data_IF_050787022606
#
_entry.id   IF_050787022606
#
_cell.length_a   1.000
_cell.length_b   1.000
_cell.length_c   1.000
_cell.angle_alpha   90.00
_cell.angle_beta   90.00
_cell.angle_gamma   90.00
#
_symmetry.space_group_name_H-M   'P 1'
#
loop_
_entity.id
_entity.type
_entity.pdbx_description
1 polymer ?
#
# COMPACT_ATOMS: atom_id res chain seq x y z
N UNK A 1 -31.94 63.06 -37.53
CA UNK A 1 -32.93 62.10 -38.67
C UNK A 1 -33.17 60.68 -38.79
N UNK A 2 -34.04 60.05 -37.98
CA UNK A 2 -35.18 60.05 -38.59
C UNK A 2 -35.32 58.71 -39.79
N UNK A 3 -36.12 57.66 -39.84
CA UNK A 3 -37.32 57.48 -39.16
C UNK A 3 -37.94 56.01 -39.61
N UNK A 4 -38.61 55.35 -38.19
CA UNK A 4 -39.70 54.79 -38.49
C UNK A 4 -39.92 53.50 -38.83
N UNK A 5 -40.15 52.14 -38.13
CA UNK A 5 -41.30 51.48 -37.66
C UNK A 5 -41.37 49.90 -38.58
N UNK A 6 -42.00 48.92 -38.10
CA UNK A 6 -43.03 48.39 -37.14
C UNK A 6 -43.03 46.78 -37.47
N UNK A 7 -43.02 46.02 -37.35
CA UNK A 7 -44.38 45.18 -36.75
C UNK A 7 -44.00 43.73 -35.98
N UNK A 8 -45.09 43.54 -35.16
CA UNK A 8 -45.02 42.89 -33.72
C UNK A 8 -45.82 41.58 -34.32
N UNK A 9 -45.62 40.39 -33.58
CA UNK A 9 -46.60 39.52 -33.60
C UNK A 9 -46.25 38.68 -32.83
N UNK A 10 -47.11 37.79 -31.92
CA UNK A 10 -46.58 37.25 -30.27
C UNK A 10 -47.06 35.74 -30.35
N UNK A 11 -47.44 34.82 -29.82
CA UNK A 11 -46.19 33.76 -29.12
C UNK A 11 -46.93 32.21 -29.56
N UNK A 12 -46.37 31.14 -29.62
CA UNK A 12 -46.77 29.59 -29.63
C UNK A 12 -46.28 28.98 -28.59
N UNK A 13 -47.24 28.63 -28.16
CA UNK A 13 -47.88 27.77 -27.04
C UNK A 13 -46.91 26.29 -26.75
N UNK A 14 -46.87 25.70 -25.46
CA UNK A 14 -46.38 24.66 -25.14
C UNK A 14 -47.47 23.94 -25.16
N UNK A 15 -46.63 22.32 -25.45
CA UNK A 15 -47.95 21.17 -24.66
C UNK A 15 -47.71 20.82 -23.65
N UNK A 16 -48.27 20.27 -22.91
CA UNK A 16 -48.21 19.43 -21.64
C UNK A 16 -48.37 18.04 -21.01
N UNK A 17 -47.74 17.70 -20.01
CA UNK A 17 -48.63 16.63 -19.36
C UNK A 17 -48.07 14.85 -19.88
N UNK A 18 -47.05 14.04 -19.23
CA UNK A 18 -47.91 13.05 -18.47
C UNK A 18 -46.93 12.63 -17.30
N UNK A 19 -47.87 12.96 -16.02
CA UNK A 19 -47.54 12.70 -14.74
C UNK A 19 -48.20 10.95 -14.71
N UNK A 20 -47.61 9.77 -14.13
CA UNK A 20 -48.44 8.95 -13.51
C UNK A 20 -48.60 9.00 -12.22
N UNK A 21 -49.55 9.14 -11.51
CA UNK A 21 -49.78 9.20 -9.63
C UNK A 21 -49.57 7.90 -9.52
N UNK A 22 -49.89 7.94 -8.18
CA UNK A 22 -49.00 6.84 -7.16
C UNK A 22 -49.61 5.64 -6.79
N UNK A 23 -48.88 4.60 -6.79
CA UNK A 23 -50.12 3.28 -6.02
C UNK A 23 -49.25 2.92 -4.75
N UNK A 24 -49.88 3.08 -3.76
CA UNK A 24 -49.60 2.27 -2.27
C UNK A 24 -49.15 1.86 -1.58
N UNK A 25 -48.60 2.22 -0.33
CA UNK A 25 -48.19 1.49 0.35
C UNK A 25 -49.09 0.51 1.15
N UNK A 26 -48.36 -0.41 1.93
CA UNK A 26 -49.15 -0.95 2.88
C UNK A 26 -48.60 -1.10 4.52
N UNK A 27 -48.93 -0.37 5.14
CA UNK A 27 -48.33 -0.47 6.70
C UNK A 27 -49.06 -1.75 7.06
N UNK A 28 -48.22 -2.74 7.78
CA UNK A 28 -48.85 -3.76 8.16
C UNK A 28 -48.52 -4.24 9.97
N UNK A 29 -48.99 -3.70 10.88
CA UNK A 29 -48.84 -3.82 12.24
C UNK A 29 -49.62 -5.06 12.43
N UNK A 30 -49.66 -6.30 12.78
CA UNK A 30 -50.32 -6.86 13.43
C UNK A 30 -49.43 -7.23 14.76
N UNK A 31 -50.14 -7.26 16.19
CA UNK A 31 -49.51 -7.60 17.27
C UNK A 31 -50.72 -8.63 17.38
N UNK A 32 -50.20 -9.19 18.83
CA UNK A 32 -50.59 -9.91 19.67
C UNK A 32 -50.65 -11.51 20.29
N UNK A 33 -50.19 -11.86 21.07
CA UNK A 33 -51.09 -12.64 22.24
C UNK A 33 -49.83 -14.42 22.42
N UNK A 34 -49.81 -14.76 23.35
CA UNK A 34 -49.58 -14.16 25.12
C UNK A 34 -50.13 -15.42 25.57
N UNK A 35 -48.81 -15.52 26.87
CA UNK A 35 -48.85 -16.63 28.05
C UNK A 35 -48.65 -17.93 28.07
N UNK A 36 -48.09 -18.07 29.02
CA UNK A 36 -48.25 -18.22 30.22
C UNK A 36 -47.31 -18.78 31.08
N UNK A 37 -47.07 -18.43 32.35
CA UNK A 37 -46.49 -19.15 34.05
C UNK A 37 -45.55 -20.20 33.87
N UNK A 38 -44.44 -20.31 35.02
CA UNK A 38 -44.89 -19.72 36.52
C UNK A 38 -43.81 -19.40 37.26
N UNK A 39 -43.92 -18.25 38.20
CA UNK A 39 -43.31 -18.17 39.22
C UNK A 39 -43.00 -19.18 39.84
N UNK A 40 -41.85 -18.54 41.14
CA UNK A 40 -42.11 -18.45 42.51
C UNK A 40 -40.79 -18.51 42.96
N UNK A 41 -40.46 -17.31 44.16
CA UNK A 41 -39.50 -17.05 45.03
C UNK A 41 -38.68 -17.14 45.76
N UNK A 42 -37.70 -16.58 46.35
CA UNK A 42 -37.21 -16.39 47.73
C UNK A 42 -36.02 -16.66 48.24
N UNK A 43 -34.90 -15.83 48.29
CA UNK A 43 -34.41 -15.48 49.23
C UNK A 43 -33.12 -16.59 50.48
N UNK A 44 -32.38 -15.68 51.05
CA UNK A 44 -30.82 -15.60 50.76
C UNK A 44 -29.74 -16.14 51.73
N UNK A 45 -28.56 -16.34 52.03
CA UNK A 45 -27.34 -15.91 52.83
C UNK A 45 -26.81 -16.92 53.60
N UNK A 46 -25.76 -16.68 53.97
CA UNK A 46 -24.19 -17.44 53.83
C UNK A 46 -23.61 -17.85 55.07
N UNK A 47 -22.21 -17.91 55.61
CA UNK A 47 -21.45 -17.89 55.08
C UNK A 47 -20.07 -18.98 55.69
N UNK A 48 -18.84 -19.08 54.58
CA UNK A 48 -16.93 -18.93 55.36
C UNK A 48 -16.82 -19.36 57.04
N UNK A 49 -15.66 -20.28 56.90
CA UNK A 49 -14.60 -19.31 57.20
C UNK A 49 -13.20 -20.00 56.98
N UNK A 50 -12.14 -19.36 56.89
CA UNK A 50 -10.63 -19.44 56.28
C UNK A 50 -9.83 -19.08 57.52
N UNK A 51 -8.30 -19.28 57.44
CA UNK A 51 -7.35 -19.11 57.79
C UNK A 51 -6.59 -20.17 59.10
N UNK A 52 -5.26 -20.52 58.96
CA UNK A 52 -3.96 -19.46 59.42
C UNK A 52 -2.85 -20.07 59.96
N UNK A 53 -1.38 -20.10 59.38
CA UNK A 53 -0.13 -20.13 59.82
C UNK A 53 -0.16 -20.46 61.12
N UNK A 54 1.28 -21.91 61.44
CA UNK A 54 2.71 -20.82 62.12
C UNK A 54 3.71 -22.01 61.86
N UNK A 55 4.96 -21.62 62.42
CA UNK A 55 6.28 -21.40 62.16
C UNK A 55 7.12 -22.11 63.44
N UNK A 56 8.00 -23.08 63.16
CA UNK A 56 9.15 -23.29 63.49
C UNK A 56 8.94 -24.01 65.04
N UNK A 57 10.95 -23.98 65.46
CA UNK A 57 11.89 -25.16 64.82
C UNK A 57 12.23 -26.12 66.33
N UNK A 58 13.26 -26.69 66.29
CA UNK A 58 13.48 -27.45 67.55
C UNK A 58 14.37 -29.65 66.78
N UNK A 59 15.95 -28.36 67.38
CA UNK A 59 17.28 -29.04 67.48
C UNK A 59 17.26 -29.77 67.99
N UNK A 60 17.81 -30.87 68.78
CA UNK A 60 18.22 -31.93 69.73
C UNK A 60 19.50 -33.29 69.08
N UNK A 61 20.72 -32.79 70.04
CA UNK A 61 22.06 -33.60 69.60
C UNK A 61 21.74 -34.79 70.46
N UNK A 62 21.93 -36.09 70.42
CA UNK A 62 21.95 -36.90 71.11
C UNK A 62 23.08 -37.35 70.42
N UNK A 63 24.83 -37.71 71.51
CA UNK A 63 25.93 -38.39 71.27
C UNK A 63 25.46 -39.94 71.49
N UNK A 64 25.93 -41.03 71.56
CA UNK A 64 26.63 -42.04 71.87
C UNK A 64 27.53 -43.36 71.17
N UNK A 65 28.18 -43.38 71.02
CA UNK A 65 28.69 -45.02 70.95
C UNK A 65 28.82 -45.89 70.00
N UNK A 66 29.46 -46.23 69.04
CA UNK A 66 29.50 -47.53 68.41
C UNK A 66 30.20 -48.45 69.57
N UNK A 67 29.91 -49.52 69.19
CA UNK A 67 30.89 -50.93 69.81
C UNK A 67 31.42 -51.25 68.48
N UNK A 68 32.62 -51.70 67.97
CA UNK A 68 33.35 -52.35 67.05
C UNK A 68 33.25 -53.82 67.57
N UNK A 69 33.12 -54.60 66.40
CA UNK A 69 32.55 -56.00 66.87
C UNK A 69 32.89 -56.35 65.17
N UNK A 70 34.48 -57.07 65.54
CA UNK A 70 34.80 -58.45 64.80
C UNK A 70 34.68 -58.90 62.57
N UNK A 71 35.79 -59.33 62.17
CA UNK A 71 35.87 -59.51 60.71
C UNK A 71 34.72 -60.43 60.38
N UNK A 72 34.06 -60.21 59.61
CA UNK A 72 33.04 -61.19 58.75
C UNK A 72 33.90 -61.87 57.35
N UNK A 73 34.23 -62.96 57.36
CA UNK A 73 34.77 -63.95 56.42
C UNK A 73 35.01 -63.05 54.91
N UNK A 74 36.11 -63.50 54.45
CA UNK A 74 36.77 -63.32 53.05
C UNK A 74 35.47 -64.40 52.23
N UNK A 75 34.42 -64.04 51.52
CA UNK A 75 33.76 -64.64 50.45
C UNK A 75 34.58 -64.65 49.68
N UNK A 76 34.64 -65.32 48.86
CA UNK A 76 35.45 -65.65 47.25
C UNK A 76 34.32 -64.82 46.73
N UNK A 77 34.21 -63.39 45.96
CA UNK A 77 33.29 -63.28 45.12
C UNK A 77 33.67 -63.66 43.46
N UNK A 78 32.75 -64.67 43.09
CA UNK A 78 33.06 -65.60 42.09
C UNK A 78 32.65 -64.12 40.73
N UNK A 79 33.30 -63.93 40.30
CA UNK A 79 32.97 -62.76 38.89
C UNK A 79 32.08 -63.94 38.31
N UNK A 80 31.11 -63.25 38.27
CA UNK A 80 29.64 -62.92 37.37
C UNK A 80 30.35 -63.07 35.96
N UNK A 81 30.28 -64.21 34.78
CA UNK A 81 30.64 -63.75 33.92
C UNK A 81 29.72 -62.41 33.43
N UNK A 82 30.39 -61.06 32.43
CA UNK A 82 29.57 -60.22 31.89
C UNK A 82 29.04 -60.38 31.05
N UNK A 83 27.65 -60.40 31.02
CA UNK A 83 26.39 -60.47 29.95
C UNK A 83 27.21 -59.68 28.97
N UNK A 84 27.09 -60.18 27.39
CA UNK A 84 27.18 -59.81 26.21
C UNK A 84 26.50 -58.57 26.12
N UNK A 85 27.36 -57.17 25.84
CA UNK A 85 26.02 -55.77 26.03
C UNK A 85 25.53 -56.27 24.57
N UNK A 86 24.01 -56.16 24.92
CA UNK A 86 23.87 -56.09 23.45
C UNK A 86 23.80 -54.77 22.98
N UNK A 87 23.84 -54.95 21.58
CA UNK A 87 24.23 -53.43 21.13
C UNK A 87 23.11 -52.53 21.02
N UNK A 88 22.96 -51.69 21.10
CA UNK A 88 21.82 -50.65 21.30
C UNK A 88 21.25 -50.67 20.21
N UNK A 89 20.11 -51.36 19.92
CA UNK A 89 19.15 -51.40 18.86
C UNK A 89 18.51 -49.92 19.33
N UNK A 90 19.54 -48.72 19.02
CA UNK A 90 18.39 -47.83 19.07
C UNK A 90 17.37 -47.44 18.20
N UNK A 91 16.21 -46.98 19.04
CA UNK A 91 14.96 -46.42 18.07
C UNK A 91 15.51 -45.39 17.28
N UNK A 92 14.84 -46.08 16.19
CA UNK A 92 14.81 -44.98 14.96
C UNK A 92 15.23 -43.76 15.04
N UNK A 93 15.76 -42.86 14.93
CA UNK A 93 16.16 -41.62 15.20
C UNK A 93 14.61 -40.74 14.27
N UNK A 94 13.93 -39.77 14.60
CA UNK A 94 12.95 -39.31 14.65
C UNK A 94 12.88 -39.16 12.68
N UNK A 95 12.54 -39.21 11.95
CA UNK A 95 12.42 -38.90 10.54
C UNK A 95 11.71 -37.74 10.33
N UNK A 96 12.97 -36.57 10.17
CA UNK A 96 12.84 -35.30 10.16
C UNK A 96 11.73 -35.24 8.46
N UNK A 97 11.03 -35.20 8.19
CA UNK A 97 10.34 -34.92 7.53
C UNK A 97 10.70 -33.27 7.12
N UNK A 98 11.59 -33.14 5.33
CA UNK A 98 11.60 -32.21 5.13
C UNK A 98 10.48 -31.14 4.69
N UNK A 99 10.89 -29.83 5.86
CA UNK A 99 10.09 -28.72 5.49
C UNK A 99 9.03 -28.83 4.28
N UNK A 100 8.23 -28.92 4.06
CA UNK A 100 7.34 -28.52 2.31
C UNK A 100 8.13 -27.04 2.11
N UNK A 101 8.01 -27.03 0.32
CA UNK A 101 8.48 -25.72 -0.44
C UNK A 101 7.68 -24.54 0.05
N UNK A 102 6.38 -24.73 0.05
CA UNK A 102 5.61 -23.52 0.65
C UNK A 102 5.85 -22.58 1.96
N UNK A 103 6.80 -23.64 2.89
CA UNK A 103 7.21 -22.84 3.48
C UNK A 103 8.39 -22.23 3.56
N UNK A 104 9.48 -21.90 2.23
CA UNK A 104 10.18 -21.40 1.71
C UNK A 104 9.61 -20.22 1.05
N UNK A 105 8.64 -20.67 0.40
CA UNK A 105 7.49 -19.52 -0.52
C UNK A 105 7.49 -18.22 0.66
N UNK A 106 6.44 -18.70 1.24
CA UNK A 106 6.01 -17.77 2.13
C UNK A 106 7.12 -16.88 2.96
N UNK A 107 8.55 -17.38 3.60
CA UNK A 107 9.70 -16.65 4.29
C UNK A 107 9.78 -16.04 2.73
N UNK A 108 9.98 -15.78 1.11
CA UNK A 108 10.83 -15.21 0.58
C UNK A 108 9.71 -13.99 0.01
N UNK A 109 8.34 -13.80 0.83
CA UNK A 109 6.96 -13.07 0.66
C UNK A 109 7.23 -12.20 1.71
N UNK A 110 7.37 -12.87 2.79
CA UNK A 110 7.73 -12.04 4.15
C UNK A 110 8.84 -11.28 3.75
N UNK A 111 9.78 -12.14 3.38
CA UNK A 111 11.20 -11.64 2.99
C UNK A 111 10.93 -10.11 2.21
N UNK A 112 10.43 -10.18 1.41
CA UNK A 112 10.03 -8.73 0.63
C UNK A 112 9.11 -8.36 1.10
N UNK A 113 8.01 -8.18 2.06
CA UNK A 113 7.08 -7.12 2.68
C UNK A 113 8.21 -6.49 3.53
N UNK A 114 8.70 -7.37 4.12
CA UNK A 114 9.21 -6.88 5.77
C UNK A 114 10.46 -5.96 5.13
N UNK A 115 11.16 -6.16 4.18
CA UNK A 115 12.48 -5.21 3.67
C UNK A 115 11.34 -3.91 3.17
N UNK A 116 10.54 -4.05 1.86
CA UNK A 116 9.54 -3.06 1.46
C UNK A 116 8.99 -1.81 2.70
N UNK A 117 8.30 -2.80 3.66
CA UNK A 117 7.94 -1.67 4.75
C UNK A 117 8.48 -1.18 5.34
N UNK A 118 10.06 -1.28 5.75
CA UNK A 118 11.55 -1.19 6.30
C UNK A 118 11.42 -0.12 5.48
N UNK A 119 11.67 -0.33 4.20
CA UNK A 119 11.75 1.03 2.99
C UNK A 119 11.66 2.44 3.12
N UNK A 120 10.20 1.99 2.91
CA UNK A 120 8.81 2.53 3.01
C UNK A 120 8.85 3.71 4.27
N UNK A 121 9.13 3.14 5.64
CA UNK A 121 8.88 3.67 6.71
C UNK A 121 10.70 4.38 6.87
N UNK A 122 11.46 4.38 6.51
CA UNK A 122 12.88 5.37 6.61
C UNK A 122 12.28 6.40 5.23
N UNK A 123 11.91 6.20 4.00
CA UNK A 123 11.24 7.09 3.57
C UNK A 123 10.58 7.85 4.05
N UNK A 124 9.52 7.61 4.69
CA UNK A 124 8.27 8.60 4.77
C UNK A 124 9.08 9.05 6.53
N UNK A 125 10.16 8.98 7.13
CA UNK A 125 10.32 9.68 8.43
C UNK A 125 11.52 10.64 7.60
N UNK A 126 12.13 10.13 6.25
CA UNK A 126 13.23 11.64 5.60
C UNK A 126 12.27 12.56 5.41
N UNK A 127 11.09 12.22 4.41
CA UNK A 127 10.28 13.28 3.97
C UNK A 127 9.16 13.69 5.17
N UNK A 128 8.69 13.61 6.00
CA UNK A 128 7.50 13.83 6.63
C UNK A 128 6.20 13.01 6.19
N UNK A 129 6.45 12.14 5.13
CA UNK A 129 5.24 11.87 5.07
C UNK A 129 3.75 11.06 6.04
N UNK A 130 3.09 11.18 5.67
CA UNK A 130 2.28 10.80 6.32
C UNK A 130 1.43 9.31 6.03
N UNK A 131 1.95 8.44 6.96
CA UNK A 131 2.10 6.55 6.80
C UNK A 131 0.89 6.28 6.91
N UNK A 132 -0.18 7.05 8.00
CA UNK A 132 -1.65 7.09 7.72
C UNK A 132 -2.32 7.03 6.57
N UNK A 133 -1.99 7.65 5.52
CA UNK A 133 -2.78 7.72 4.41
C UNK A 133 -2.54 7.47 3.34
N UNK A 134 -0.69 6.12 3.20
CA UNK A 134 -0.55 5.73 1.79
C UNK A 134 -1.47 5.77 0.87
N UNK A 135 -1.34 5.21 0.06
CA UNK A 135 -2.54 5.15 -0.94
C UNK A 135 -2.37 3.84 -1.29
N UNK A 136 -1.37 3.06 -0.56
CA UNK A 136 -1.24 1.87 -1.37
C UNK A 136 -1.46 0.62 -0.28
N UNK A 137 -1.43 1.11 1.39
CA UNK A 137 -1.96 0.72 2.65
C UNK A 137 -2.20 1.72 3.36
N UNK A 138 -3.53 2.36 3.26
CA UNK A 138 -4.04 3.43 3.99
C UNK A 138 -4.44 2.72 5.47
N UNK A 139 -3.46 3.05 6.74
CA UNK A 139 -4.62 2.80 8.25
C UNK A 139 -5.25 3.69 9.06
N UNK A 140 -5.52 4.60 8.28
CA UNK A 140 -7.08 5.98 8.99
C UNK A 140 -7.75 4.92 9.59
N UNK A 141 -8.26 5.10 11.29
CA UNK A 141 -8.07 6.30 11.64
C UNK A 141 -6.81 6.37 12.69
N UNK A 142 -5.28 5.84 12.19
CA UNK A 142 -4.23 5.33 13.22
C UNK A 142 -4.08 7.16 13.05
N UNK A 143 -3.14 7.72 14.00
CA UNK A 143 -2.18 8.64 13.78
C UNK A 143 -1.38 8.45 13.09
N UNK A 144 -0.61 9.27 12.63
CA UNK A 144 0.79 9.13 11.66
C UNK A 144 1.85 8.11 12.31
N UNK A 145 2.25 8.77 13.77
CA UNK A 145 3.09 8.06 15.15
C UNK A 145 2.36 6.72 15.06
N UNK A 146 1.00 6.43 15.16
CA UNK A 146 0.17 4.70 15.33
C UNK A 146 0.80 4.27 14.01
N UNK A 147 0.89 4.62 13.21
CA UNK A 147 1.00 4.00 11.93
C UNK A 147 2.39 3.65 11.77
N UNK A 148 3.37 4.71 11.94
CA UNK A 148 4.50 3.95 11.53
C UNK A 148 5.09 3.44 12.69
N UNK A 149 4.40 3.29 13.69
CA UNK A 149 4.84 2.45 14.58
C UNK A 149 4.37 0.83 14.93
N UNK A 150 3.07 0.72 14.09
CA UNK A 150 2.48 -0.25 13.20
C UNK A 150 3.25 -1.21 12.28
N UNK A 151 3.51 0.09 11.66
CA UNK A 151 4.50 -0.76 10.16
C UNK A 151 5.81 -1.39 10.82
N UNK A 152 6.07 -0.69 11.70
CA UNK A 152 7.59 -0.99 11.67
C UNK A 152 7.48 -2.10 12.68
N UNK A 153 6.51 -2.39 13.50
CA UNK A 153 6.22 -4.06 14.33
C UNK A 153 5.69 -5.03 13.08
N UNK A 154 5.19 -4.78 12.37
CA UNK A 154 5.01 -5.45 11.00
C UNK A 154 6.16 -6.28 10.20
N UNK A 155 6.92 -4.93 9.39
CA UNK A 155 8.39 -5.54 9.38
C UNK A 155 9.03 -6.04 9.92
N UNK A 156 9.19 -5.58 11.62
CA UNK A 156 10.30 -6.69 12.12
C UNK A 156 9.92 -8.36 12.32
N UNK A 157 8.27 -7.94 12.38
CA UNK A 157 7.96 -9.59 12.29
C UNK A 157 8.47 -10.70 11.38
N UNK A 158 7.75 -9.79 10.31
CA UNK A 158 7.93 -10.50 8.57
C UNK A 158 9.53 -11.03 8.40
N UNK A 159 10.19 -10.10 8.77
CA UNK A 159 11.91 -10.18 8.69
C UNK A 159 12.43 -11.68 9.38
N UNK A 160 11.67 -11.21 10.89
CA UNK A 160 12.21 -12.32 11.86
C UNK A 160 11.46 -13.83 11.73
N UNK A 161 10.55 -13.31 10.91
CA UNK A 161 9.68 -14.92 10.44
C UNK A 161 10.90 -15.51 9.08
N UNK A 162 10.79 -14.40 8.15
CA UNK A 162 11.95 -14.59 7.19
C UNK A 162 13.02 -15.42 7.51
N UNK A 163 13.63 -15.49 8.23
CA UNK A 163 15.03 -15.74 8.92
C UNK A 163 14.73 -16.69 9.87
N UNK A 164 13.83 -17.17 10.27
CA UNK A 164 13.61 -17.98 11.87
C UNK A 164 12.26 -17.88 11.89
N UNK A 165 11.86 -19.00 11.22
CA UNK A 165 10.46 -19.14 10.78
C UNK A 165 9.85 -20.53 12.02
N UNK A 166 10.49 -20.49 12.84
CA UNK A 166 10.30 -21.50 13.96
C UNK A 166 10.32 -20.73 15.16
N UNK A 167 9.38 -19.90 15.10
CA UNK A 167 8.86 -19.09 16.12
C UNK A 167 7.84 -19.18 17.44
N UNK A 168 8.35 -19.36 18.72
CA UNK A 168 7.62 -19.84 19.84
C UNK A 168 5.79 -19.46 19.61
N UNK A 169 5.32 -20.02 20.20
CA UNK A 169 3.85 -20.22 20.14
C UNK A 169 3.31 -19.23 20.48
N UNK A 170 3.66 -18.35 21.88
CA UNK A 170 3.16 -16.65 21.72
C UNK A 170 3.30 -16.12 20.87
N UNK A 171 4.97 -15.76 20.81
CA UNK A 171 4.97 -14.40 19.93
C UNK A 171 4.56 -14.89 18.11
N UNK A 172 4.42 -16.37 17.79
CA UNK A 172 3.45 -16.59 16.45
C UNK A 172 1.91 -16.09 16.56
N UNK A 173 1.34 -16.42 17.83
CA UNK A 173 0.23 -16.13 17.75
C UNK A 173 -0.01 -14.49 17.99
N UNK A 174 0.86 -13.54 18.50
CA UNK A 174 0.91 -12.28 18.72
C UNK A 174 1.24 -11.76 16.96
N UNK A 175 2.48 -12.59 16.37
CA UNK A 175 2.68 -12.24 14.79
C UNK A 175 1.08 -12.09 14.12
N UNK A 176 0.79 -13.40 14.11
CA UNK A 176 -0.65 -13.64 13.34
C UNK A 176 -2.13 -12.38 13.63
N UNK A 177 -1.74 -11.95 14.99
CA UNK A 177 -3.32 -11.06 15.53
C UNK A 177 -2.78 -9.49 14.42
N UNK A 178 -1.19 -9.61 14.70
CA UNK A 178 -1.15 -8.02 14.08
C UNK A 178 -1.06 -8.01 12.61
N UNK A 179 -0.58 -9.33 12.12
CA UNK A 179 -0.83 -9.31 10.57
C UNK A 179 -2.20 -9.34 10.01
N UNK A 180 -3.16 -10.34 10.91
CA UNK A 180 -4.63 -10.04 10.60
C UNK A 180 -5.26 -8.82 10.71
N UNK A 181 -4.82 -7.52 11.92
CA UNK A 181 -5.50 -6.52 11.70
C UNK A 181 -4.83 -5.53 10.84
N UNK A 182 -3.50 -5.97 10.38
CA UNK A 182 -2.82 -5.28 8.79
C UNK A 182 -4.24 -6.09 7.90
N UNK A 183 -4.21 -7.09 7.31
CA UNK A 183 -5.25 -7.31 6.75
C UNK A 183 -6.69 -7.38 6.68
N UNK A 184 -7.36 -6.65 8.40
CA UNK A 184 -8.09 -5.90 8.53
C UNK A 184 -8.47 -4.64 8.03
N UNK A 185 -7.36 -3.94 7.95
CA UNK A 185 -6.83 -2.78 7.42
C UNK A 185 -7.42 -2.31 5.67
N UNK A 186 -6.70 -3.43 5.02
CA UNK A 186 -6.08 -3.67 3.51
C UNK A 186 -7.81 -4.22 3.31
N UNK A 187 -8.27 -4.77 3.50
CA UNK A 187 -10.08 -5.66 3.57
C UNK A 187 -10.65 -4.43 3.72
N UNK A 188 -10.61 -3.28 4.68
CA UNK A 188 -11.40 -2.26 4.76
C UNK A 188 -11.40 -1.29 3.42
N UNK A 189 -10.16 -0.59 3.33
CA UNK A 189 -9.88 -0.28 2.43
C UNK A 189 -10.44 -0.88 0.54
N UNK A 190 -10.01 -2.27 0.80
CA UNK A 190 -10.91 -2.83 -0.40
C UNK A 190 -12.14 -2.68 -0.50
N UNK A 191 -12.73 -2.40 0.60
CA UNK A 191 -14.35 -2.43 0.65
C UNK A 191 -14.77 -1.14 0.39
N UNK A 192 -13.85 0.22 0.73
CA UNK A 192 -14.20 1.70 0.22
C UNK A 192 -13.98 2.18 -1.04
N UNK A 193 -13.09 0.96 -1.24
CA UNK A 193 -12.32 1.52 -3.31
C UNK A 193 -14.10 0.62 -4.18
N UNK A 194 -13.90 -0.53 -4.03
CA UNK A 194 -15.51 -1.04 -4.72
C UNK A 194 -16.73 0.17 -4.24
N UNK A 195 -17.23 0.76 -2.49
CA UNK A 195 -18.17 1.03 -2.27
C UNK A 195 -18.06 2.67 -3.54
N UNK A 196 -16.95 3.40 -3.30
CA UNK A 196 -16.67 4.35 -4.29
C UNK A 196 -16.79 4.10 -5.75
N UNK A 197 -16.84 3.05 -6.37
CA UNK A 197 -17.14 2.60 -7.38
C UNK A 197 -17.95 2.57 -7.80
N UNK A 198 -19.31 2.06 -6.78
CA UNK A 198 -20.23 1.75 -6.95
C UNK A 198 -20.95 2.79 -6.69
N UNK A 199 -20.86 4.02 -5.85
CA UNK A 199 -21.59 4.87 -6.12
C UNK A 199 -20.77 6.32 -7.05
N UNK A 200 -20.51 5.98 -8.16
CA UNK A 200 -19.35 6.76 -9.18
C UNK A 200 -18.38 7.58 -8.87
N UNK A 201 -17.83 7.72 -7.88
CA UNK A 201 -16.61 8.39 -7.20
C UNK A 201 -16.00 8.16 -7.93
N UNK A 202 -15.39 6.59 -8.24
CA UNK A 202 -14.40 6.35 -8.47
C UNK A 202 -14.45 5.55 -10.34
N UNK A 203 -14.02 6.45 -11.21
CA UNK A 203 -13.29 5.32 -12.10
C UNK A 203 -12.37 5.09 -12.76
N UNK A 204 -12.31 3.60 -13.14
CA UNK A 204 -11.43 3.16 -13.89
C UNK A 204 -11.98 2.16 -14.63
N UNK A 205 -10.44 1.29 -15.60
CA UNK A 205 -10.73 0.47 -16.65
C UNK A 205 -9.91 -0.90 -16.21
N UNK A 206 -9.36 -0.74 -14.90
CA UNK A 206 -8.83 -1.96 -14.25
C UNK A 206 -9.30 -1.90 -12.68
N UNK A 207 -10.83 -2.96 -12.46
CA UNK A 207 -11.37 -2.53 -11.55
C UNK A 207 -11.09 -4.15 -10.47
N UNK A 208 -9.55 -3.91 -9.96
CA UNK A 208 -8.53 -4.32 -9.51
C UNK A 208 -8.38 -3.80 -8.50
N UNK A 209 -8.55 -3.35 -6.66
CA UNK A 209 -8.26 -2.65 -5.76
C UNK A 209 -6.57 -3.60 -5.41
N UNK A 210 -5.81 -2.81 -5.49
CA UNK A 210 -4.63 -3.17 -4.91
C UNK A 210 -4.10 -3.73 -3.66
N UNK A 211 -4.91 -3.13 -2.84
CA UNK A 211 -4.78 -4.11 -1.40
C UNK A 211 -5.23 -5.70 -1.82
N UNK A 212 -6.41 -6.01 -2.49
CA UNK A 212 -5.67 -7.60 -2.83
C UNK A 212 -4.72 -8.25 -2.66
N UNK A 213 -3.93 -7.85 -4.08
CA UNK A 213 -2.30 -7.92 -4.21
C UNK A 213 -1.56 -7.85 -2.68
N UNK A 214 -2.23 -7.44 -2.01
CA UNK A 214 -1.14 -7.58 -0.41
C UNK A 214 -1.84 -8.61 0.58
N UNK A 215 -3.55 -8.47 0.19
CA UNK A 215 -3.78 -9.52 1.16
C UNK A 215 -3.52 -10.82 0.69
N UNK A 216 -3.39 -11.20 -0.75
CA UNK A 216 -2.88 -12.76 -1.44
C UNK A 216 -1.55 -13.12 -0.99
N UNK A 217 -0.46 -11.99 -1.12
CA UNK A 217 0.99 -11.74 -0.01
C UNK A 217 0.30 -11.85 1.14
N UNK A 218 -0.07 -11.45 1.95
CA UNK A 218 -0.51 -11.93 3.41
C UNK A 218 -0.82 -13.32 3.31
N UNK A 219 -1.86 -13.86 2.59
CA UNK A 219 -2.68 -15.14 2.63
C UNK A 219 -1.37 -16.24 2.63
N UNK A 220 0.01 -16.06 1.82
CA UNK A 220 1.12 -16.58 1.55
C UNK A 220 1.55 -16.60 2.92
N UNK A 221 1.47 -15.65 3.38
CA UNK A 221 2.74 -15.74 4.63
C UNK A 221 2.20 -16.36 5.70
N UNK A 222 0.48 -16.69 6.13
CA UNK A 222 -0.19 -16.74 6.84
C UNK A 222 -0.26 -18.39 6.51
N UNK A 223 0.09 -18.91 5.64
CA UNK A 223 0.38 -20.76 5.38
C UNK A 223 1.74 -20.73 5.93
N UNK A 224 2.30 -19.65 5.75
CA UNK A 224 4.09 -19.96 6.64
C UNK A 224 3.96 -20.25 8.25
N UNK A 225 2.80 -18.92 8.78
CA UNK A 225 2.75 -18.70 10.26
C UNK A 225 2.30 -20.76 10.72
N UNK A 226 0.99 -21.23 10.50
CA UNK A 226 0.63 -22.15 10.75
C UNK A 226 0.89 -23.38 10.50
N UNK A 227 1.87 -23.79 9.69
CA UNK A 227 2.25 -24.61 9.36
C UNK A 227 3.90 -25.11 9.75
N UNK A 228 4.28 -24.40 10.28
CA UNK A 228 5.46 -24.20 10.99
C UNK A 228 5.73 -25.54 11.87
N UNK A 229 6.27 -26.93 11.55
CA UNK A 229 6.26 -27.73 11.68
C UNK A 229 7.98 -28.24 12.09
N UNK A 230 7.97 -29.12 13.33
CA UNK A 230 9.62 -29.68 13.68
C UNK A 230 10.23 -30.45 12.67
N UNK A 231 10.68 -29.51 11.34
CA UNK A 231 10.82 -29.84 10.08
C UNK A 231 12.14 -29.69 9.57
N UNK A 232 13.16 -30.40 9.31
CA UNK A 232 14.38 -29.91 8.90
C UNK A 232 14.69 -29.50 7.31
N UNK A 233 14.91 -27.82 6.71
CA UNK A 233 15.41 -27.02 6.47
C UNK A 233 15.79 -28.00 5.38
N UNK A 234 15.97 -28.17 3.78
CA UNK A 234 16.77 -28.45 2.92
C UNK A 234 17.07 -26.80 2.30
N UNK A 235 18.41 -26.40 3.12
CA UNK A 235 19.05 -25.59 2.63
C UNK A 235 18.95 -24.84 1.15
N UNK A 236 19.33 -25.94 0.33
CA UNK A 236 20.36 -25.56 -0.91
C UNK A 236 18.39 -25.23 -1.55
N UNK A 237 17.58 -26.52 -1.66
CA UNK A 237 16.09 -26.01 -2.46
C UNK A 237 15.27 -24.59 -1.66
N UNK A 238 15.17 -24.79 -0.40
CA UNK A 238 14.62 -23.69 0.72
C UNK A 238 15.33 -22.29 0.26
N UNK A 239 16.55 -22.24 -0.01
CA UNK A 239 16.98 -21.01 -0.97
C UNK A 239 16.80 -20.69 -1.93
N UNK A 240 16.84 -21.13 -3.03
CA UNK A 240 16.82 -21.51 -4.38
C UNK A 240 14.60 -20.90 -4.19
N UNK A 241 14.21 -21.32 -3.48
CA UNK A 241 12.25 -20.89 -3.58
C UNK A 241 12.54 -19.56 -2.79
N UNK A 242 13.11 -19.53 -1.41
CA UNK A 242 13.10 -18.29 -1.17
C UNK A 242 13.95 -17.15 -1.69
N UNK A 243 14.82 -17.54 -2.74
CA UNK A 243 14.86 -16.09 -3.89
C UNK A 243 13.84 -16.26 -5.17
N UNK A 244 13.55 -17.61 -5.72
CA UNK A 244 12.52 -16.96 -6.46
C UNK A 244 11.69 -16.30 -6.45
N UNK A 245 11.27 -16.32 -5.12
CA UNK A 245 9.83 -16.17 -4.46
C UNK A 245 10.03 -14.15 -4.40
N UNK A 246 11.00 -14.39 -3.78
CA UNK A 246 11.96 -12.50 -3.61
C UNK A 246 11.99 -11.81 -5.02
N UNK A 247 12.41 -12.56 -6.20
CA UNK A 247 12.83 -11.95 -7.27
C UNK A 247 11.50 -11.81 -8.20
N UNK A 248 10.25 -13.09 -7.72
CA UNK A 248 8.69 -12.58 -8.15
C UNK A 248 8.14 -11.47 -7.69
N UNK A 249 7.98 -11.26 -6.48
CA UNK A 249 7.63 -10.42 -5.50
C UNK A 249 7.78 -8.92 -6.34
N UNK A 250 9.56 -8.63 -6.37
CA UNK A 250 9.97 -7.66 -6.72
C UNK A 250 9.41 -7.01 -8.26
N UNK A 251 9.08 -8.05 -9.28
CA UNK A 251 8.57 -7.62 -10.30
C UNK A 251 6.91 -7.77 -10.42
N UNK A 252 6.33 -8.82 -9.37
CA UNK A 252 4.88 -8.44 -9.94
C UNK A 252 3.97 -7.20 -8.73
N UNK A 253 5.34 -6.81 -7.74
CA UNK A 253 4.98 -5.98 -6.95
C UNK A 253 4.70 -4.14 -7.92
N UNK A 254 5.20 -4.07 -8.10
CA UNK A 254 5.48 -2.72 -9.16
C UNK A 254 3.86 -2.82 -10.61
N UNK A 255 3.89 -4.01 -10.75
CA UNK A 255 3.39 -4.05 -12.02
C UNK A 255 1.85 -4.58 -11.62
N UNK A 256 1.55 -5.10 -10.56
CA UNK A 256 0.52 -4.61 -9.71
C UNK A 256 0.03 -3.51 -9.63
N UNK A 257 0.69 -2.36 -8.45
CA UNK A 257 0.66 -1.09 -8.95
C UNK A 257 0.08 -0.31 -10.17
N UNK A 258 0.96 -0.63 -10.75
CA UNK A 258 0.54 -0.11 -12.45
C UNK A 258 -0.99 -0.19 -13.01
N UNK A 259 -1.50 -1.90 -12.82
CA UNK A 259 -2.61 -1.73 -13.41
C UNK A 259 -3.48 -1.42 -12.43
N UNK A 260 -3.52 -1.96 -10.63
CA UNK A 260 -4.12 -1.52 -9.88
C UNK A 260 -4.62 -0.06 -9.19
N UNK A 261 -3.44 1.17 -10.09
CA UNK A 261 -3.79 1.93 -9.24
C UNK A 261 -4.01 2.99 -10.62
N UNK A 262 -3.00 2.94 -11.75
CA UNK A 262 -2.45 3.72 -12.46
C UNK A 262 -3.71 3.44 -13.84
N UNK A 263 -4.64 2.86 -13.44
CA UNK A 263 -5.94 3.42 -13.91
C UNK A 263 -7.11 4.26 -13.29
N UNK A 264 -6.48 3.81 -12.19
CA UNK A 264 -7.36 5.31 -11.03
C UNK A 264 -7.44 6.49 -11.55
N UNK A 265 -9.01 6.81 -12.06
CA UNK A 265 -8.93 8.02 -12.43
C UNK A 265 -9.16 9.38 -11.43
N UNK A 266 -9.10 10.46 -11.15
CA UNK A 266 -9.34 10.88 -10.20
C UNK A 266 -9.48 12.83 -10.99
N UNK A 267 -10.90 13.05 -11.10
CA UNK A 267 -11.42 14.02 -11.88
C UNK A 267 -11.87 14.93 -10.64
N UNK A 268 -10.91 15.92 -10.01
CA UNK A 268 -11.36 16.59 -8.72
C UNK A 268 -10.87 18.23 -9.16
N UNK A 269 -11.85 18.95 -8.81
CA UNK A 269 -11.15 20.93 -9.25
C UNK A 269 -9.56 20.13 -8.55
N UNK A 270 -8.80 21.44 -9.16
CA UNK A 270 -7.54 21.55 -9.00
C UNK A 270 -6.90 22.86 -9.43
N UNK A 271 -5.78 23.20 -8.56
CA UNK A 271 -5.01 24.63 -8.91
C UNK A 271 -4.35 24.10 -10.53
N UNK A 272 -4.38 23.14 -10.82
CA UNK A 272 -3.25 23.12 -12.28
C UNK A 272 -3.72 21.52 -12.72
N UNK A 273 -3.42 21.72 -14.21
CA UNK A 273 -3.31 20.06 -14.95
C UNK A 273 -2.17 20.16 -14.66
N UNK A 274 -0.84 19.12 -14.64
CA UNK A 274 0.01 19.00 -15.05
C UNK A 274 -0.02 18.06 -16.11
N UNK A 275 0.56 17.88 -17.18
CA UNK A 275 1.46 17.00 -18.25
C UNK A 275 2.67 16.57 -18.40
N UNK A 276 2.65 14.95 -17.90
CA UNK A 276 4.02 14.50 -18.01
C UNK A 276 4.19 14.19 -19.39
N UNK A 277 5.69 14.69 -19.65
CA UNK A 277 5.99 14.41 -21.03
C UNK A 277 6.59 12.90 -20.98
N UNK A 278 6.92 12.14 -22.36
CA UNK A 278 7.47 11.52 -22.66
C UNK A 278 7.85 11.85 -24.36
N UNK A 279 9.27 11.41 -25.07
CA UNK A 279 9.56 10.96 -25.80
C UNK A 279 8.49 11.65 -27.20
N UNK A 280 9.51 12.84 -28.10
CA UNK A 280 8.57 12.69 -29.47
C UNK A 280 9.56 12.41 -30.06
N UNK A 281 8.99 12.53 -31.60
CA UNK A 281 9.12 11.86 -32.78
C UNK A 281 10.50 12.66 -33.33
N UNK A 282 11.50 11.65 -33.33
CA UNK A 282 12.86 12.33 -33.77
C UNK A 282 12.86 13.18 -35.21
N UNK A 283 11.49 13.38 -35.81
CA UNK A 283 10.98 14.55 -36.95
C UNK A 283 9.87 15.54 -36.26
N UNK A 284 10.02 15.74 -35.03
CA UNK A 284 9.57 16.71 -34.34
C UNK A 284 7.84 16.68 -33.71
N UNK A 285 7.50 15.42 -34.15
CA UNK A 285 6.30 15.10 -34.34
C UNK A 285 5.80 14.30 -32.95
N UNK A 286 4.61 14.26 -32.24
CA UNK A 286 4.42 14.03 -31.09
C UNK A 286 4.21 12.63 -31.21
N UNK A 287 4.50 11.70 -30.32
CA UNK A 287 4.46 10.63 -30.06
C UNK A 287 3.00 9.89 -29.91
N UNK A 288 2.78 8.50 -30.01
CA UNK A 288 1.42 8.66 -29.62
C UNK A 288 0.51 8.83 -28.42
N UNK A 289 2.15 8.49 -27.36
CA UNK A 289 1.50 8.58 -25.95
C UNK A 289 1.97 10.06 -25.74
N UNK A 290 2.96 11.11 -25.95
CA UNK A 290 2.63 12.16 -25.78
C UNK A 290 1.45 12.71 -26.55
N UNK A 291 0.92 12.71 -27.45
CA UNK A 291 -0.32 13.21 -27.80
C UNK A 291 -1.44 12.68 -27.27
N UNK A 292 -1.44 11.61 -26.52
CA UNK A 292 -2.65 11.00 -25.72
C UNK A 292 -2.58 11.65 -24.30
N UNK A 293 -1.60 11.77 -23.94
CA UNK A 293 -1.52 12.75 -22.56
C UNK A 293 -1.47 14.03 -22.96
N UNK A 294 -1.22 14.91 -23.88
CA UNK A 294 -1.69 16.31 -24.30
C UNK A 294 -2.92 16.01 -24.39
N UNK A 295 -3.84 15.46 -25.19
CA UNK A 295 -5.31 15.73 -25.29
C UNK A 295 -6.02 15.41 -24.05
N UNK A 296 -5.71 14.22 -23.04
CA UNK A 296 -6.22 14.43 -21.72
C UNK A 296 -6.11 15.37 -21.12
N UNK A 297 -4.92 15.99 -21.31
CA UNK A 297 -5.09 17.59 -20.57
C UNK A 297 -5.57 18.56 -20.63
N UNK A 298 -5.68 18.61 -22.23
CA UNK A 298 -6.60 19.84 -23.10
C UNK A 298 -8.10 19.25 -22.47
N UNK A 299 -8.40 17.91 -22.61
CA UNK A 299 -10.02 17.72 -22.26
C UNK A 299 -10.06 18.25 -20.83
N UNK A 300 -9.16 18.07 -19.81
CA UNK A 300 -10.10 18.67 -18.22
C UNK A 300 -9.52 19.73 -18.15
N UNK A 301 -8.74 20.54 -18.98
CA UNK A 301 -9.00 22.00 -19.27
C UNK A 301 -10.04 22.25 -19.51
N UNK A 302 -10.38 22.38 -20.86
CA UNK A 302 -11.72 22.85 -21.40
C UNK A 302 -12.95 22.06 -20.34
N UNK A 303 -12.80 21.12 -19.68
CA UNK A 303 -13.74 20.76 -18.69
C UNK A 303 -13.94 21.73 -17.70
N UNK A 304 -13.08 22.59 -16.99
CA UNK A 304 -12.79 23.36 -16.60
C UNK A 304 -12.50 22.72 -14.90
N UNK A 305 -11.90 21.88 -15.33
CA UNK A 305 -11.15 21.03 -13.81
C UNK A 305 -9.83 21.84 -12.98
N UNK A 306 -9.22 22.63 -14.09
CA UNK A 306 -8.33 23.39 -13.23
C UNK A 306 -8.29 24.74 -14.65
N UNK A 307 -7.39 25.94 -13.67
CA UNK A 307 -7.45 26.72 -14.54
C UNK A 307 -6.38 27.20 -15.39
N UNK A 308 -5.02 26.34 -15.54
CA UNK A 308 -3.87 26.51 -15.83
C UNK A 308 -3.52 24.97 -15.97
N UNK A 309 -2.72 25.00 -17.21
CA UNK A 309 -2.56 23.08 -17.95
C UNK A 309 -0.35 23.74 -18.66
N UNK A 310 0.07 22.96 -17.40
CA UNK A 310 1.37 22.99 -16.86
C UNK A 310 1.74 21.62 -17.74
N UNK A 311 3.14 22.02 -18.97
CA UNK A 311 3.41 21.21 -19.65
C UNK A 311 4.96 20.38 -19.51
N UNK A 312 4.86 19.62 -18.65
CA UNK A 312 6.55 19.45 -18.32
C UNK A 312 8.03 18.35 -18.90
N UNK A 313 8.67 18.36 -19.38
CA UNK A 313 9.45 17.78 -20.43
C UNK A 313 10.68 18.10 -20.30
N UNK A 314 11.99 17.07 -20.75
CA UNK A 314 12.73 17.76 -20.79
C UNK A 314 13.30 18.21 -22.54
N UNK A 315 14.58 18.12 -22.81
CA UNK A 315 15.53 18.22 -24.11
C UNK A 315 15.26 16.81 -24.65
N UNK A 316 14.47 16.67 -25.78
CA UNK A 316 14.41 14.81 -26.51
C UNK A 316 15.50 14.80 -26.87
N UNK A 317 15.79 13.95 -28.16
CA UNK A 317 16.49 13.48 -28.88
C UNK A 317 16.58 14.36 -30.22
N UNK A 318 15.64 15.46 -30.31
CA UNK A 318 15.53 16.03 -31.26
C UNK A 318 16.11 17.70 -31.51
N UNK A 319 16.05 18.27 -32.70
CA UNK A 319 16.04 20.20 -32.89
C UNK A 319 14.82 20.54 -31.52
N UNK A 320 13.73 20.32 -32.26
CA UNK A 320 12.77 20.66 -31.04
C UNK A 320 12.44 20.43 -29.44
N UNK A 321 12.29 20.99 -28.44
CA UNK A 321 12.34 20.76 -27.19
C UNK A 321 10.43 20.14 -27.55
N UNK A 322 10.69 18.91 -25.85
CA UNK A 322 9.52 18.34 -26.34
C UNK A 322 8.05 18.87 -25.81
N UNK A 323 8.04 20.18 -25.25
CA UNK A 323 7.18 20.47 -24.19
C UNK A 323 7.02 22.04 -25.41
N UNK A 324 7.76 22.12 -26.77
CA UNK A 324 7.08 23.18 -27.70
C UNK A 324 5.66 22.09 -28.54
N UNK A 325 5.66 20.95 -28.36
CA UNK A 325 5.13 20.25 -29.61
C UNK A 325 4.03 19.76 -28.45
N UNK A 326 4.05 19.69 -27.40
CA UNK A 326 2.73 19.85 -26.37
C UNK A 326 2.46 21.38 -26.48
N UNK A 327 3.03 22.53 -26.40
CA UNK A 327 2.25 23.76 -26.34
C UNK A 327 1.41 24.33 -27.35
N UNK A 328 1.79 23.53 -28.73
CA UNK A 328 1.51 23.48 -30.57
C UNK A 328 0.08 23.15 -30.49
N UNK A 329 -0.11 21.52 -29.72
CA UNK A 329 -1.17 20.87 -29.88
C UNK A 329 -2.21 21.74 -29.38
N UNK A 330 -1.69 21.82 -27.85
CA UNK A 330 -2.60 22.38 -26.52
C UNK A 330 -3.03 24.13 -27.50
N UNK A 331 -2.41 25.12 -28.43
CA UNK A 331 -2.66 26.14 -28.44
C UNK A 331 -3.65 25.61 -29.82
N UNK A 332 -3.60 25.04 -30.57
CA UNK A 332 -4.44 24.42 -31.96
C UNK A 332 -5.86 23.94 -31.33
N UNK A 333 -5.97 22.88 -30.06
CA UNK A 333 -6.92 22.63 -29.76
C UNK A 333 -7.97 24.03 -29.22
N UNK A 334 -7.29 25.39 -29.04
CA UNK A 334 -8.20 26.11 -28.65
C UNK A 334 -7.90 26.66 -26.89
N UNK A 335 -6.80 26.28 -26.44
CA UNK A 335 -6.16 26.70 -24.86
C UNK A 335 -5.56 27.78 -25.21
N UNK A 336 -6.23 28.83 -24.53
CA UNK A 336 -4.82 30.25 -24.59
C UNK A 336 -3.62 30.25 -24.09
N UNK A 337 -2.97 31.11 -25.01
CA UNK A 337 -1.40 30.78 -24.47
C UNK A 337 -1.26 31.53 -22.67
N UNK A 338 -2.25 32.13 -22.92
CA UNK A 338 -1.71 32.55 -20.64
C UNK A 338 -2.87 31.59 -20.03
N UNK A 339 -2.67 30.87 -20.76
CA UNK A 339 -3.84 29.14 -19.37
C UNK A 339 -2.16 28.12 -19.71
N UNK A 340 -0.96 28.66 -20.69
CA UNK A 340 -0.41 27.24 -20.25
C UNK A 340 1.10 27.84 -19.99
N UNK A 341 1.61 27.22 -19.06
CA UNK A 341 3.19 27.09 -18.23
C UNK A 341 3.66 26.18 -18.77
N UNK A 342 5.32 26.64 -19.14
CA UNK A 342 5.77 25.74 -19.83
C UNK A 342 7.11 25.36 -18.67
N UNK A 343 7.43 23.98 -18.58
CA UNK A 343 8.56 23.00 -17.92
C UNK A 343 9.76 22.62 -19.00
N UNK A 344 10.56 23.01 -19.25
CA UNK A 344 11.90 22.84 -19.89
C UNK A 344 12.68 22.16 -19.20
N UNK A 345 12.60 21.65 -17.73
CA UNK A 345 13.57 21.50 -17.19
C UNK A 345 13.04 20.28 -16.37
N UNK A 346 12.16 19.73 -16.89
CA UNK A 346 11.17 18.55 -16.39
C UNK A 346 12.06 17.39 -16.63
N UNK A 347 12.96 17.01 -16.63
CA UNK A 347 13.63 15.84 -17.31
C UNK A 347 13.69 14.77 -16.65
N UNK A 348 13.26 14.45 -14.90
CA UNK A 348 12.77 13.55 -14.01
C UNK A 348 11.75 14.03 -13.50
N UNK A 349 10.82 12.91 -12.98
CA UNK A 349 9.28 13.05 -12.88
C UNK A 349 10.06 13.72 -10.70
N UNK A 350 10.62 13.59 -10.60
CA UNK A 350 11.61 14.66 -9.04
C UNK A 350 11.64 16.04 -9.58
N UNK A 351 12.32 16.64 -10.74
CA UNK A 351 12.42 17.80 -11.24
C UNK A 351 11.02 18.12 -11.49
N UNK A 352 9.90 17.83 -12.09
CA UNK A 352 8.57 18.24 -12.53
C UNK A 352 8.04 18.86 -11.09
N UNK A 353 8.05 17.51 -10.45
CA UNK A 353 7.09 18.00 -9.40
C UNK A 353 7.97 18.80 -8.21
N UNK A 354 9.00 18.83 -8.31
CA UNK A 354 9.72 20.17 -7.66
C UNK A 354 9.47 21.58 -8.42
N UNK A 355 10.13 21.14 -9.59
CA UNK A 355 9.49 22.63 -10.34
C UNK A 355 7.87 23.18 -10.08
N UNK A 356 7.25 22.10 -10.01
CA UNK A 356 5.56 22.77 -10.16
C UNK A 356 5.44 23.24 -8.59
N UNK A 357 6.18 22.69 -7.76
CA UNK A 357 5.86 22.89 -6.09
C UNK A 357 6.39 24.23 -5.99
N UNK A 358 7.62 24.51 -6.39
CA UNK A 358 8.06 25.78 -6.40
C UNK A 358 7.39 26.71 -7.09
N UNK A 359 6.89 26.57 -8.07
CA UNK A 359 5.97 27.89 -8.67
C UNK A 359 4.65 28.31 -7.85
N UNK A 360 4.17 27.47 -7.26
CA UNK A 360 2.94 27.49 -6.52
C UNK A 360 3.55 28.04 -4.84
N UNK A 361 4.69 27.59 -4.54
CA UNK A 361 5.45 28.67 -3.74
C UNK A 361 5.52 30.05 -3.40
N UNK A 362 5.80 30.30 -4.93
CA UNK A 362 6.79 31.58 -5.28
C UNK A 362 4.59 32.28 -5.34
N UNK A 363 3.84 31.43 -6.29
CA UNK A 363 2.42 32.49 -5.81
C UNK A 363 1.91 32.59 -5.15
N UNK A 364 2.24 32.00 -3.94
CA UNK A 364 1.79 31.77 -2.37
C UNK A 364 2.93 33.10 -1.51
N UNK A 365 3.94 33.54 -1.89
CA UNK A 365 4.51 34.53 -0.89
C UNK A 365 4.02 35.44 -1.69
N UNK A 366 3.18 36.02 -3.18
CA UNK A 366 2.91 36.84 -3.32
C UNK A 366 1.01 37.04 -3.19
N UNK A 367 0.87 36.03 -3.22
CA UNK A 367 -0.85 36.10 -2.68
C UNK A 367 -1.17 35.25 -1.36
N UNK A 368 -1.96 36.25 -0.32
CA UNK A 368 -2.22 35.48 0.81
C UNK A 368 -3.06 34.56 0.68
N UNK A 369 -2.22 33.20 0.48
CA UNK A 369 -3.47 31.62 0.20
C UNK A 369 -3.82 31.12 1.46
N UNK A 370 -4.05 30.57 1.80
CA UNK A 370 -4.83 30.11 3.26
C UNK A 370 -4.32 28.92 3.67
N UNK A 371 -3.24 28.88 3.69
CA UNK A 371 -1.92 27.65 3.65
C UNK A 371 -2.32 26.05 3.28
N UNK A 372 -3.27 26.01 2.25
CA UNK A 372 -3.65 24.75 1.70
C UNK A 372 -2.43 24.42 0.63
N UNK A 373 -2.65 23.07 0.49
CA UNK A 373 -1.48 22.35 -0.51
C UNK A 373 -1.61 22.88 -1.98
N UNK A 374 -1.18 23.32 -2.65
CA UNK A 374 -1.78 23.12 -4.54
C UNK A 374 -2.20 22.06 -4.50
N UNK A 375 -3.17 22.00 -5.14
CA UNK A 375 -3.82 20.48 -6.03
C UNK A 375 -3.73 20.72 -6.98
N UNK A 376 -2.92 19.21 -7.72
CA UNK A 376 -2.38 19.24 -9.26
C UNK A 376 -2.95 17.74 -9.88
N UNK A 377 -3.69 17.73 -10.90
CA UNK A 377 -4.37 16.75 -11.79
C UNK A 377 -2.71 16.38 -12.18
N UNK A 378 -1.67 15.34 -12.22
CA UNK A 378 -1.09 14.79 -13.01
C UNK A 378 -0.90 13.62 -14.19
N UNK A 379 -1.34 14.23 -15.42
CA UNK A 379 -1.39 13.67 -16.88
C UNK A 379 -0.52 12.27 -17.37
N UNK A 380 -0.51 11.00 -17.33
CA UNK A 380 0.49 10.41 -17.92
C UNK A 380 -0.13 9.11 -18.06
N UNK A 381 0.81 8.24 -19.09
CA UNK A 381 0.35 7.10 -18.95
C UNK A 381 0.41 5.86 -17.62
N UNK A 382 -0.65 5.02 -17.78
CA UNK A 382 -1.04 3.98 -16.38
C UNK A 382 0.44 3.69 -15.95
N UNK A 383 1.25 3.26 -16.66
CA UNK A 383 2.23 2.53 -15.91
C UNK A 383 3.26 3.62 -15.51
N UNK A 384 3.20 5.11 -15.51
CA UNK A 384 4.20 5.85 -14.89
C UNK A 384 3.05 6.43 -13.64
N UNK A 385 2.19 6.60 -13.71
CA UNK A 385 1.43 6.97 -12.44
C UNK A 385 1.60 6.55 -11.06
N UNK A 386 2.51 5.29 -10.49
CA UNK A 386 2.18 4.72 -9.67
C UNK A 386 3.24 5.91 -9.04
N UNK A 387 4.46 5.93 -10.05
CA UNK A 387 6.15 6.35 -9.73
C UNK A 387 5.45 8.41 -9.74
N UNK A 388 4.75 8.98 -10.34
CA UNK A 388 4.44 10.22 -9.91
C UNK A 388 3.51 10.76 -8.59
N UNK A 389 2.83 9.43 -8.23
CA UNK A 389 1.84 9.80 -7.07
C UNK A 389 3.36 9.49 -5.88
N UNK A 390 4.24 8.84 -6.04
CA UNK A 390 5.09 8.32 -4.78
C UNK A 390 6.05 9.22 -4.83
N UNK A 391 5.88 9.62 -6.41
CA UNK A 391 6.98 11.12 -5.76
C UNK A 391 6.65 12.33 -4.96
N UNK A 392 5.43 12.42 -5.75
CA UNK A 392 4.45 13.73 -5.17
C UNK A 392 4.16 13.81 -3.79
N UNK A 393 4.00 12.43 -3.10
CA UNK A 393 4.16 12.42 -1.64
C UNK A 393 5.11 13.05 -0.47
N UNK A 394 6.06 12.81 -1.33
CA UNK A 394 7.37 13.73 -0.41
C UNK A 394 7.92 15.18 -0.98
N UNK A 395 6.95 16.14 -1.74
CA UNK A 395 6.60 17.49 -1.69
C UNK A 395 5.30 17.84 -1.30
N UNK A 396 5.11 18.84 -1.06
CA UNK A 396 3.87 20.01 -0.47
C UNK A 396 2.94 20.16 -1.41
N UNK A 397 2.50 19.11 -2.90
CA UNK A 397 1.45 19.40 -3.76
C UNK A 397 0.23 18.20 -2.69
N UNK A 398 -0.77 18.46 -3.34
CA UNK A 398 -1.80 17.79 -3.25
C UNK A 398 -2.06 17.09 -4.98
N UNK A 399 -1.38 15.91 -5.04
CA UNK A 399 -1.36 15.52 -6.74
C UNK A 399 -2.47 14.04 -6.69
N UNK A 400 -3.21 13.89 -7.80
CA UNK A 400 -4.16 13.70 -7.78
C UNK A 400 -3.78 12.88 -9.37
N UNK A 401 -3.80 11.74 -9.57
CA UNK A 401 -3.14 11.10 -11.05
C UNK A 401 -4.55 10.99 -12.11
N UNK A 402 -4.55 10.96 -13.05
CA UNK A 402 -5.16 11.01 -14.36
C UNK A 402 -4.60 10.35 -15.36
N UNK A 403 -4.92 9.08 -15.84
CA UNK A 403 -4.91 8.11 -16.88
C UNK A 403 -4.92 8.53 -18.10
N UNK A 404 -3.52 8.86 -18.92
CA UNK A 404 -4.06 9.23 -20.48
C UNK A 404 -5.14 8.05 -21.54
N UNK A 405 -6.31 8.92 -21.75
CA UNK A 405 -6.92 8.05 -22.80
C UNK A 405 -6.49 7.68 -23.96
N UNK A 406 -7.24 6.22 -24.19
CA UNK A 406 -6.52 5.51 -25.03
C UNK A 406 -4.90 5.40 -25.50
N UNK A 407 -4.61 4.07 -24.88
CA UNK A 407 -3.38 4.04 -24.32
C UNK A 407 -3.20 3.18 -25.85
N UNK A 408 -1.87 3.20 -25.59
CA UNK A 408 -1.14 2.45 -27.05
C UNK A 408 -1.22 1.23 -26.55
N UNK A 409 -0.80 -0.30 -27.44
CA UNK A 409 -1.13 -1.38 -27.22
C UNK A 409 -0.33 -1.78 -25.96
N UNK A 410 -0.43 -3.11 -25.28
CA UNK A 410 0.25 -3.45 -24.20
C UNK A 410 2.00 -3.44 -24.64
N UNK A 411 1.60 -4.15 -26.01
CA UNK A 411 3.40 -4.81 -26.69
C UNK A 411 4.19 -3.72 -27.03
N UNK A 412 3.28 -2.50 -27.59
CA UNK A 412 4.16 -1.46 -27.76
C UNK A 412 4.81 -0.88 -26.47
N UNK A 413 4.11 -1.21 -25.53
CA UNK A 413 4.21 -0.21 -24.02
C UNK A 413 5.19 -1.59 -23.14
N UNK A 414 5.23 -2.78 -23.90
CA UNK A 414 6.13 -3.19 -22.95
C UNK A 414 7.68 -2.92 -22.21
N UNK A 415 8.50 -2.57 -23.53
CA UNK A 415 9.82 -1.66 -22.89
C UNK A 415 9.24 -0.59 -21.46
N UNK A 416 8.50 -0.08 -21.81
CA UNK A 416 7.85 1.07 -20.81
C UNK A 416 7.75 0.73 -19.39
N UNK A 417 6.88 -0.59 -19.37
CA UNK A 417 6.28 -1.25 -18.44
C UNK A 417 7.54 -1.79 -18.14
N UNK A 418 8.41 -2.27 -18.31
CA UNK A 418 9.48 -2.91 -17.74
C UNK A 418 10.72 -2.18 -17.48
N UNK A 419 10.97 -0.78 -18.12
CA UNK A 419 11.44 0.19 -17.33
C UNK A 419 10.93 0.76 -16.41
N UNK A 420 9.84 0.93 -15.97
CA UNK A 420 9.32 1.46 -14.96
C UNK A 420 9.15 0.30 -13.69
N UNK A 421 9.66 -0.83 -13.88
CA UNK A 421 9.67 -1.71 -12.88
C UNK A 421 10.91 -1.54 -12.38
N UNK A 422 12.43 -1.35 -13.00
CA UNK A 422 13.35 -0.49 -12.60
C UNK A 422 13.11 0.45 -12.20
N UNK A 423 12.36 1.47 -12.62
CA UNK A 423 12.41 3.28 -11.84
C UNK A 423 11.64 2.95 -10.73
N UNK A 424 10.31 2.04 -10.82
CA UNK A 424 9.81 1.72 -9.14
C UNK A 424 11.21 1.85 -7.95
N UNK A 425 11.59 0.98 -8.18
CA UNK A 425 12.70 0.20 -7.47
C UNK A 425 13.96 1.79 -7.37
N UNK A 426 14.21 1.91 -8.04
CA UNK A 426 14.93 3.17 -8.25
C UNK A 426 14.58 4.38 -7.35
N UNK A 427 13.32 4.95 -7.62
CA UNK A 427 12.74 5.75 -6.83
C UNK A 427 12.81 5.53 -5.49
N UNK A 428 12.35 4.16 -5.47
CA UNK A 428 12.40 3.97 -3.67
C UNK A 428 13.71 3.72 -2.97
N UNK A 429 15.22 4.12 -3.83
CA UNK A 429 16.68 3.94 -3.21
C UNK A 429 16.91 5.04 -3.57
N UNK A 430 16.97 5.84 -4.61
CA UNK A 430 17.18 7.26 -4.63
C UNK A 430 17.14 8.01 -3.35
N UNK A 431 16.30 8.53 -2.73
CA UNK A 431 16.64 9.08 -1.57
C UNK A 431 17.41 9.06 -0.32
N UNK A 432 18.17 7.83 -0.82
CA UNK A 432 19.07 7.56 0.29
C UNK A 432 20.06 8.10 -0.40
N UNK A 433 21.01 8.18 -1.70
CA UNK A 433 21.95 8.80 -2.52
C UNK A 433 22.10 10.65 -1.42
N UNK A 434 23.50 10.68 -1.94
CA UNK A 434 23.73 12.02 -2.04
C UNK A 434 22.96 13.14 -2.73
N UNK A 435 22.34 14.15 -2.29
CA UNK A 435 21.85 14.92 -3.62
C UNK A 435 22.86 15.86 -4.03
N UNK A 436 22.22 15.40 -5.40
CA UNK A 436 23.35 16.75 -6.73
C UNK A 436 22.72 17.72 -6.63
N UNK A 437 23.63 18.60 -6.74
CA UNK A 437 23.87 20.38 -6.24
C UNK A 437 21.92 20.78 -6.96
N UNK A 438 21.51 21.52 -6.34
CA UNK A 438 20.50 22.38 -6.46
C UNK A 438 20.51 23.15 -7.89
N UNK A 439 19.78 22.63 -9.13
CA UNK A 439 19.42 23.40 -10.12
C UNK A 439 18.45 25.02 -10.31
N UNK A 440 18.77 26.19 -10.25
CA UNK A 440 17.75 27.15 -10.39
C UNK A 440 16.44 26.52 -11.22
N UNK A 441 15.19 27.38 -10.59
CA UNK A 441 13.84 27.37 -10.99
C UNK A 441 13.90 28.26 -12.42
N UNK A 442 12.85 27.37 -13.08
CA UNK A 442 12.63 27.59 -14.89
C UNK A 442 11.30 27.93 -15.27
N UNK A 443 10.20 27.38 -14.46
CA UNK A 443 8.66 27.66 -15.06
C UNK A 443 8.72 28.95 -15.50
N UNK A 444 7.85 28.85 -16.65
CA UNK A 444 7.85 30.38 -17.32
C UNK A 444 6.66 30.45 -17.81
N UNK A 445 6.15 31.77 -17.99
CA UNK A 445 4.97 31.99 -18.87
C UNK A 445 5.78 31.81 -20.34
N UNK A 446 5.08 31.43 -21.30
CA UNK A 446 5.21 31.96 -22.83
C UNK A 446 5.03 33.04 -22.82
N UNK A 447 6.84 33.82 -23.10
CA UNK A 447 6.37 35.53 -23.34
C UNK A 447 5.72 35.49 -24.64
#
# INVERSE_FOLDING_TARGET
MDSSRSNSGRPTRAPAQAVPAGSARPSRTIASHAGASRASTAQPKPPEPRATTTRTPGSRRGSSTSPRRAPASRQQNARQPRRPIQPYQGSPLPEFESAPGWLAISRGVALFLGVYLLLSLVTDMKFGIDSSRHWWSPLSPLTTQQAKGFLATCSAVLLIFSMKPNLPGPIRLLSTLLLLTWAGFLGYTTYQYYLARELGQLQTSFPVAFPLHLLAMLAVVFAGFWKTCNSSLNKGRDFLLVLFTLVLSLITFPIAQMFCYGYIEHRQQADAIAVFGCRANADGTPSPALRNRVLTGIELYQSGLAPVLILSGGSGEGEQHETMVMKQLAVEAGVPESALLIDDRGWSTSETLTNINQYFAQQAATNSSNGNKPRVLAVSDFYHLPRIQFVAERTDLDCDTVPAKDPVSLEEQALSIGREVAAFWWYQVEPFLPASAEKPLNLRSPN
#
